data_IF_606662870263
#
_entry.id   IF_606662870263
#
_cell.length_a   1.000
_cell.length_b   1.000
_cell.length_c   1.000
_cell.angle_alpha   90.00
_cell.angle_beta   90.00
_cell.angle_gamma   90.00
#
_symmetry.space_group_name_H-M   'P 1'
#
loop_
_entity.id
_entity.type
_entity.pdbx_description
1 polymer ?
#
# COMPACT_ATOMS: atom_id res chain seq x y z
N UNK A 1 -18.64 -5.47 -1.39
CA UNK A 1 -17.31 -5.40 -1.68
C UNK A 1 -16.56 -6.72 -2.62
N UNK A 2 -15.83 -6.26 -3.90
CA UNK A 2 -15.39 -6.98 -4.39
C UNK A 2 -14.21 -8.45 -4.17
N UNK A 3 -13.97 -9.61 -4.72
CA UNK A 3 -13.10 -10.41 -4.35
C UNK A 3 -11.89 -9.78 -4.06
N UNK A 4 -11.38 -8.97 -5.28
CA UNK A 4 -9.98 -8.32 -5.27
C UNK A 4 -9.76 -7.68 -4.28
N UNK A 5 -10.82 -6.28 -4.02
CA UNK A 5 -10.71 -5.70 -2.63
C UNK A 5 -10.45 -6.73 -1.37
N UNK A 6 -10.86 -7.68 -1.53
CA UNK A 6 -11.20 -8.55 -0.05
C UNK A 6 -9.78 -8.87 -0.15
N UNK A 7 -9.44 -9.69 -0.98
CA UNK A 7 -7.95 -9.93 -1.15
C UNK A 7 -6.89 -9.37 -0.98
N UNK A 8 -6.96 -7.94 -1.64
CA UNK A 8 -5.68 -7.12 -1.11
C UNK A 8 -5.68 -6.88 0.44
N UNK A 9 -6.70 -6.53 1.29
CA UNK A 9 -7.05 -6.30 2.53
C UNK A 9 -6.59 -7.78 3.18
N UNK A 10 -7.06 -8.63 2.84
CA UNK A 10 -6.48 -10.17 3.48
C UNK A 10 -5.03 -10.04 3.10
N UNK A 11 -4.26 -10.14 2.12
CA UNK A 11 -3.42 -9.92 2.12
C UNK A 11 -2.12 -9.04 3.22
N UNK A 12 -2.85 -7.62 3.02
CA UNK A 12 -2.27 -6.64 3.89
C UNK A 12 -2.31 -6.80 5.45
N UNK A 13 -3.23 -7.83 5.89
CA UNK A 13 -3.39 -8.16 7.09
C UNK A 13 -2.37 -9.16 7.33
N UNK A 14 -2.25 -9.95 6.53
CA UNK A 14 -1.46 -11.05 6.55
C UNK A 14 0.07 -10.63 6.94
N UNK A 15 0.81 -9.61 6.16
CA UNK A 15 1.28 -8.72 6.51
C UNK A 15 1.70 -8.20 7.95
N UNK A 16 0.71 -7.96 8.10
CA UNK A 16 0.78 -7.25 9.72
C UNK A 16 0.67 -7.96 10.56
N UNK A 17 0.00 -9.33 10.57
CA UNK A 17 0.48 -10.65 10.92
C UNK A 17 1.71 -10.97 11.15
N UNK A 18 2.51 -10.73 10.37
CA UNK A 18 3.85 -11.51 10.03
C UNK A 18 5.05 -10.62 10.28
N UNK A 19 4.52 -9.76 10.57
CA UNK A 19 5.72 -7.97 10.94
C UNK A 19 6.69 -8.20 11.55
N UNK A 20 6.96 -9.19 12.33
CA UNK A 20 8.83 -9.27 12.66
C UNK A 20 9.28 -9.92 12.00
N UNK A 21 9.23 -10.59 10.51
CA UNK A 21 9.41 -11.26 9.59
C UNK A 21 9.52 -10.49 8.21
N UNK A 22 8.42 -9.78 8.29
CA UNK A 22 8.90 -8.79 6.84
C UNK A 22 9.60 -6.94 7.42
N UNK A 23 10.86 -6.81 7.00
CA UNK A 23 11.66 -6.00 7.30
C UNK A 23 11.52 -4.91 6.21
N UNK A 24 12.27 -3.87 6.56
CA UNK A 24 12.05 -2.54 5.88
C UNK A 24 13.38 -2.49 4.60
N UNK A 25 12.85 -2.05 3.60
CA UNK A 25 14.19 -1.75 2.83
C UNK A 25 13.73 -1.74 1.33
N UNK A 26 14.33 -0.74 0.50
CA UNK A 26 13.69 -0.59 -1.27
C UNK A 26 14.32 -1.97 -2.26
N UNK A 27 14.21 -3.11 -1.41
CA UNK A 27 14.43 -4.09 -2.53
C UNK A 27 13.52 -4.21 -3.97
N UNK A 28 14.36 -4.33 -5.34
CA UNK A 28 14.12 -4.53 -6.20
C UNK A 28 15.44 -5.86 -6.88
N UNK A 29 14.37 -6.42 -7.78
CA UNK A 29 12.86 -6.17 -7.88
C UNK A 29 12.07 -6.44 -6.67
N UNK A 30 11.04 -6.08 -6.35
CA UNK A 30 9.79 -6.49 -5.13
C UNK A 30 9.63 -7.72 -4.98
N UNK A 31 9.91 -8.36 -3.92
CA UNK A 31 9.60 -10.08 -3.88
C UNK A 31 7.97 -10.09 -3.77
N UNK A 32 7.55 -11.22 -4.62
CA UNK A 32 6.31 -11.29 -4.83
C UNK A 32 5.90 -12.44 -4.41
N UNK A 33 5.70 -12.96 -3.69
CA UNK A 33 5.51 -14.06 -2.75
C UNK A 33 5.10 -14.19 -0.98
N UNK A 34 4.35 -15.09 -0.66
CA UNK A 34 4.11 -15.29 0.99
C UNK A 34 5.52 -15.60 1.77
N UNK A 35 6.55 -16.21 0.91
CA UNK A 35 7.68 -16.71 1.84
C UNK A 35 8.59 -15.83 2.83
N UNK A 36 8.84 -15.93 3.94
CA UNK A 36 9.00 -15.17 4.90
C UNK A 36 10.73 -15.93 5.09
N UNK A 37 11.45 -15.00 5.67
CA UNK A 37 11.39 -13.12 6.11
C UNK A 37 11.34 -12.75 4.47
N UNK A 38 11.32 -11.83 4.40
CA UNK A 38 11.12 -10.69 3.30
C UNK A 38 11.02 -9.49 3.76
N UNK A 39 11.91 -8.76 2.42
CA UNK A 39 12.35 -7.37 3.27
C UNK A 39 11.72 -6.63 1.39
N UNK A 40 11.42 -5.21 1.84
CA UNK A 40 9.80 -4.31 1.26
C UNK A 40 10.01 -3.35 1.57
N UNK A 41 9.69 -1.96 1.08
CA UNK A 41 9.75 -0.72 1.68
C UNK A 41 8.17 -1.03 1.13
N UNK A 42 7.41 0.47 1.23
CA UNK A 42 6.07 0.97 1.65
C UNK A 42 5.29 0.49 0.28
N UNK A 43 5.91 1.43 -0.71
CA UNK A 43 5.61 0.68 -2.05
C UNK A 43 5.54 -1.05 -2.54
N UNK A 44 6.63 -1.02 -2.16
CA UNK A 44 6.77 -2.41 -2.70
C UNK A 44 6.22 -3.21 -1.77
N UNK A 45 5.11 -3.35 -0.51
CA UNK A 45 4.79 -3.91 0.19
C UNK A 45 2.98 -3.77 -0.70
N UNK A 46 2.68 -2.58 -0.94
CA UNK A 46 1.37 -2.42 -1.31
C UNK A 46 1.23 -3.36 -2.51
N UNK A 47 2.49 -3.06 -3.63
CA UNK A 47 2.62 -4.23 -4.64
C UNK A 47 2.23 -5.63 -4.17
N UNK A 48 3.12 -5.40 -3.44
CA UNK A 48 2.83 -7.53 -2.96
C UNK A 48 1.45 -8.09 -2.78
N UNK A 49 0.59 -6.23 -2.01
CA UNK A 49 -0.48 -7.17 -1.64
C UNK A 49 -1.34 -6.94 -2.69
N UNK A 50 -1.29 -6.56 -4.27
CA UNK A 50 -1.98 -6.08 -5.32
C UNK A 50 -2.22 -7.63 -5.72
N UNK A 51 -0.75 -7.87 -5.65
CA UNK A 51 -0.13 -9.36 -6.56
C UNK A 51 -0.98 -10.59 -6.10
N UNK A 52 -0.61 -10.63 -4.55
CA UNK A 52 -1.58 -11.92 -3.90
C UNK A 52 -2.45 -11.70 -4.21
N UNK A 53 -3.73 -10.67 -4.58
CA UNK A 53 -4.97 -10.52 -4.21
C UNK A 53 -5.75 -10.99 -5.86
N UNK A 54 -4.91 -10.96 -7.07
CA UNK A 54 -4.86 -11.06 -8.27
C UNK A 54 -5.63 -9.70 -8.95
N UNK A 55 -4.85 -8.78 -8.30
CA UNK A 55 -4.97 -7.85 -8.97
C UNK A 55 -4.28 -7.22 -9.92
N UNK A 56 -4.61 -6.27 -11.10
CA UNK A 56 -4.04 -6.06 -12.26
C UNK A 56 -2.49 -4.75 -10.92
N UNK A 57 -1.32 -5.01 -11.51
CA UNK A 57 -0.12 -4.09 -10.88
C UNK A 57 -1.06 -2.82 -10.98
N UNK A 58 -0.34 -2.17 -10.00
CA UNK A 58 -1.09 -0.93 -9.91
C UNK A 58 0.06 0.55 -10.15
N UNK A 59 1.20 -0.30 -10.55
CA UNK A 59 2.26 0.43 -10.80
C UNK A 59 2.13 0.57 -12.25
N UNK A 60 0.74 -0.34 -13.37
CA UNK A 60 1.17 -0.13 -14.29
C UNK A 60 1.91 -1.15 -15.29
N UNK A 61 2.87 -2.05 -14.05
CA UNK A 61 4.10 -2.32 -14.77
C UNK A 61 4.76 -4.06 -15.14
N UNK A 62 3.27 -4.24 -15.30
CA UNK A 62 3.19 -5.92 -15.45
C UNK A 62 3.78 -7.05 -14.08
N UNK A 63 4.09 -6.14 -12.94
CA UNK A 63 4.76 -6.66 -11.73
C UNK A 63 5.72 -7.13 -12.54
N UNK A 64 7.07 -6.19 -12.73
CA UNK A 64 8.29 -6.65 -13.03
C UNK A 64 9.46 -6.04 -11.76
N UNK A 65 8.46 -5.82 -11.02
CA UNK A 65 9.08 -5.60 -9.70
C UNK A 65 9.80 -4.62 -9.09
N UNK A 66 9.62 -3.27 -10.39
CA UNK A 66 10.56 -2.01 -10.43
C UNK A 66 9.03 -0.89 -9.98
N UNK A 67 8.17 -1.02 -9.89
CA UNK A 67 7.24 -0.43 -8.95
C UNK A 67 7.69 0.52 -8.21
N UNK A 68 7.20 1.44 -7.47
CA UNK A 68 7.25 2.63 -6.78
C UNK A 68 6.64 3.54 -6.37
N UNK A 69 6.35 4.78 -5.60
CA UNK A 69 4.94 5.58 -5.24
C UNK A 69 5.55 6.79 -6.73
N UNK A 70 6.35 6.72 -7.12
CA UNK A 70 5.87 7.77 -8.51
C UNK A 70 5.07 6.72 -9.53
N UNK A 71 5.60 5.59 -9.65
CA UNK A 71 4.40 5.09 -10.77
C UNK A 71 3.16 4.86 -10.32
N UNK A 72 3.33 4.58 -8.76
CA UNK A 72 1.41 4.69 -8.07
C UNK A 72 0.96 5.84 -8.52
N UNK A 73 1.81 7.34 -8.27
CA UNK A 73 0.88 8.47 -8.58
C UNK A 73 0.59 8.40 -10.45
N UNK A 74 1.60 7.53 -11.13
CA UNK A 74 1.67 7.85 -12.40
C UNK A 74 0.12 7.23 -13.16
N UNK A 75 -0.07 6.38 -12.63
CA UNK A 75 -1.04 4.98 -12.98
C UNK A 75 -2.33 4.91 -12.66
N UNK A 76 -2.18 4.96 -11.24
CA UNK A 76 -3.68 5.32 -10.25
C UNK A 76 -4.28 6.38 -10.35
N UNK A 77 -5.62 6.19 -10.69
CA UNK A 77 -6.63 7.69 -10.51
C UNK A 77 -6.49 8.12 -9.31
N UNK A 78 -6.46 9.25 -8.84
CA UNK A 78 -6.93 10.39 -8.13
C UNK A 78 -8.56 9.93 -7.39
N UNK A 79 -8.95 9.78 -6.43
CA UNK A 79 -10.24 9.73 -5.91
C UNK A 79 -10.41 10.15 -4.71
N UNK A 80 -11.73 11.03 -4.33
CA UNK A 80 -12.17 11.95 -3.37
C UNK A 80 -11.98 11.19 -1.97
N UNK A 81 -11.72 11.32 -1.34
CA UNK A 81 -11.19 10.81 0.32
C UNK A 81 -12.43 10.09 0.64
N UNK A 82 -13.77 10.63 0.36
CA UNK A 82 -14.95 10.29 0.61
C UNK A 82 -15.23 8.95 0.02
N UNK A 83 -14.84 8.43 -1.19
CA UNK A 83 -14.92 7.92 -2.57
C UNK A 83 -14.43 6.70 -2.55
N UNK A 84 -13.62 6.58 -1.15
CA UNK A 84 -12.33 5.50 -1.09
C UNK A 84 -12.67 4.09 -0.70
N UNK A 85 -12.42 3.16 -0.91
CA UNK A 85 -12.86 1.57 -0.36
C UNK A 85 -11.44 1.43 -0.35
N UNK A 86 -12.19 -0.22 0.47
CA UNK A 86 -10.85 -1.12 0.64
C UNK A 86 -10.38 -1.28 -0.15
N UNK A 87 -8.71 -1.46 0.36
CA UNK A 87 -7.95 -2.00 -1.01
C UNK A 87 -7.39 -1.07 -1.83
N UNK A 88 -8.11 0.66 -1.63
CA UNK A 88 -7.35 1.90 -2.26
C UNK A 88 -5.63 2.10 -1.80
N UNK A 89 -5.22 2.83 -1.86
CA UNK A 89 -4.04 3.73 -1.73
C UNK A 89 -4.44 5.10 -1.16
N UNK A 90 -3.45 5.38 -0.04
CA UNK A 90 -3.19 6.52 0.29
C UNK A 90 -1.61 6.62 -0.13
N UNK A 91 -1.28 7.82 -0.56
CA UNK A 91 -0.19 8.69 -0.52
C UNK A 91 0.30 9.84 0.03
N UNK A 92 1.38 9.69 0.56
CA UNK A 92 1.70 11.44 1.36
C UNK A 92 2.77 12.20 0.25
N UNK A 93 3.45 13.29 0.38
CA UNK A 93 3.62 14.05 -1.05
C UNK A 93 3.41 14.07 -1.56
N UNK A 94 4.39 15.53 -2.57
CA UNK A 94 4.01 15.84 -4.06
C UNK A 94 5.03 14.57 -5.02
N UNK A 95 4.49 14.45 -6.00
CA UNK A 95 5.54 13.26 -7.07
C UNK A 95 6.93 13.76 -6.55
N UNK A 96 6.97 12.67 -6.33
CA UNK A 96 7.40 11.17 -6.22
C UNK A 96 6.52 10.54 -5.24
N UNK A 97 6.41 11.45 -4.72
CA UNK A 97 5.47 10.67 -3.40
C UNK A 97 6.59 10.80 -2.08
N UNK A 98 6.46 10.50 -0.90
CA UNK A 98 7.19 10.00 0.24
C UNK A 98 6.83 8.71 1.13
N UNK A 99 5.29 8.34 1.30
CA UNK A 99 4.70 7.35 1.52
C UNK A 99 3.98 6.42 1.17
N UNK A 100 3.49 5.40 1.21
CA UNK A 100 2.12 4.98 1.06
C UNK A 100 1.79 4.03 2.10
N UNK A 101 0.63 3.76 1.86
CA UNK A 101 0.02 3.08 3.02
C UNK A 101 -1.70 2.22 2.04
N UNK A 102 -1.84 1.27 2.53
CA UNK A 102 -3.06 0.44 2.07
C UNK A 102 -4.59 0.86 2.90
N UNK A 103 -5.31 1.21 2.50
CA UNK A 103 -6.84 1.03 3.14
C UNK A 103 -7.34 -0.01 3.48
N UNK A 104 -7.54 -0.30 4.72
CA UNK A 104 -8.24 -1.31 5.61
C UNK A 104 -9.78 -1.22 5.70
N UNK A 105 -10.00 -0.30 6.34
CA UNK A 105 -11.45 0.30 6.98
C UNK A 105 -11.09 1.80 6.01
N UNK A 106 -12.05 1.99 5.16
CA UNK A 106 -12.44 3.93 4.77
C UNK A 106 -13.30 4.24 5.89
N UNK A 107 -13.87 5.95 5.89
CA UNK A 107 -14.86 6.26 6.86
C UNK A 107 -13.52 7.93 6.97
N UNK A 108 -14.49 8.37 8.46
CA UNK A 108 -13.67 9.72 8.64
C UNK A 108 -12.33 9.93 9.31
N UNK A 109 -11.75 8.50 10.12
CA UNK A 109 -10.35 8.12 10.28
C UNK A 109 -9.97 6.90 9.52
N UNK A 110 -9.67 6.53 8.34
CA UNK A 110 -9.58 5.15 7.66
C UNK A 110 -8.57 4.86 8.81
N UNK A 111 -8.47 3.24 8.77
CA UNK A 111 -7.54 2.55 8.88
C UNK A 111 -6.62 2.00 8.22
N UNK A 112 -5.33 1.86 8.24
CA UNK A 112 -4.55 1.57 7.02
C UNK A 112 -3.68 0.41 7.48
N UNK A 113 -2.86 0.08 6.62
CA UNK A 113 -2.03 -1.00 6.35
C UNK A 113 -0.66 -0.31 6.00
N UNK A 114 0.25 0.01 7.35
CA UNK A 114 1.19 0.61 6.78
C UNK A 114 2.66 0.27 7.08
N UNK A 115 3.87 0.30 6.18
CA UNK A 115 5.27 -0.11 6.32
C UNK A 115 6.13 0.73 5.86
N UNK A 116 6.30 1.27 7.49
CA UNK A 116 7.24 2.22 7.65
C UNK A 116 9.10 1.63 8.04
N UNK A 117 9.87 2.56 7.89
CA UNK A 117 11.45 2.39 8.34
C UNK A 117 11.64 1.62 9.80
N UNK A 118 10.65 1.84 10.31
CA UNK A 118 11.14 1.87 12.06
C UNK A 118 10.06 0.63 12.38
N UNK A 119 9.47 0.07 11.40
CA UNK A 119 8.77 -1.35 11.94
C UNK A 119 7.89 -1.67 10.57
N UNK A 120 7.83 -3.45 10.82
CA UNK A 120 6.99 -3.97 9.98
C UNK A 120 6.12 -3.59 9.55
N UNK A 121 5.31 -4.16 8.80
CA UNK A 121 3.73 -3.05 8.40
C UNK A 121 2.77 -3.38 9.60
N UNK A 122 1.76 -2.32 10.22
CA UNK A 122 0.79 -2.07 10.87
C UNK A 122 -0.25 -1.48 10.60
N UNK A 123 -1.24 -1.54 11.51
CA UNK A 123 -2.92 -1.53 11.70
C UNK A 123 -2.20 0.36 12.08
N UNK A 124 -2.58 0.97 10.99
CA UNK A 124 -3.01 2.91 12.22
C UNK A 124 -3.98 3.59 11.45
N UNK A 125 -4.33 4.09 12.04
CA UNK A 125 -5.25 5.06 12.01
C UNK A 125 -4.74 6.52 10.80
N UNK A 126 -5.25 7.15 9.88
CA UNK A 126 -4.79 7.52 9.02
C UNK A 126 -3.94 9.33 9.45
N UNK A 127 -4.98 9.80 10.67
CA UNK A 127 -4.76 10.87 11.47
C UNK A 127 -3.34 10.59 12.23
N UNK A 128 -2.91 9.67 12.61
CA UNK A 128 -1.92 9.20 13.21
C UNK A 128 -0.94 8.73 12.44
N UNK A 129 -0.87 8.37 11.44
CA UNK A 129 0.36 8.06 10.18
C UNK A 129 0.78 9.65 10.05
N UNK A 130 -0.21 10.94 9.49
CA UNK A 130 -0.35 12.13 9.00
C UNK A 130 0.51 12.88 9.71
N UNK A 131 0.59 12.73 10.91
CA UNK A 131 2.00 13.22 11.80
C UNK A 131 3.04 13.34 11.75
N UNK A 132 3.31 12.30 10.89
CA UNK A 132 4.93 12.03 10.48
C UNK A 132 5.24 11.98 9.14
N UNK A 133 3.83 12.62 8.64
CA UNK A 133 4.31 12.21 6.78
C UNK A 133 4.30 13.53 6.38
N UNK A 134 4.56 14.12 5.35
CA UNK A 134 3.99 15.50 4.49
C UNK A 134 2.66 15.81 4.71
N UNK A 135 1.90 16.95 4.30
CA UNK A 135 0.84 17.46 4.19
C UNK A 135 0.35 17.16 3.27
N UNK A 136 0.78 17.05 2.06
CA UNK A 136 -0.20 16.45 0.94
C UNK A 136 -0.67 15.20 0.74
N UNK A 137 -1.69 14.98 0.48
CA UNK A 137 -2.12 13.42 0.56
C UNK A 137 -2.73 13.20 -0.58
N UNK A 138 -2.78 12.34 -1.54
CA UNK A 138 -3.77 11.37 -2.31
C UNK A 138 -3.99 10.23 -2.44
N UNK A 139 -5.26 10.30 -2.67
CA UNK A 139 -6.13 9.14 -2.13
C UNK A 139 -6.28 8.46 -3.75
N UNK A 140 -5.20 7.23 -3.87
CA UNK A 140 -5.30 6.61 -5.10
C UNK A 140 -6.04 5.28 -5.21
N UNK A 141 -6.71 4.73 -6.17
CA UNK A 141 -7.68 3.57 -6.61
C UNK A 141 -7.64 3.01 -8.34
N UNK A 142 -7.08 1.78 -8.43
CA UNK A 142 -7.31 1.03 -9.61
C UNK A 142 -8.35 -0.04 -9.73
N UNK A 143 -9.25 -0.08 -9.22
CA UNK A 143 -10.07 -0.94 -8.91
C UNK A 143 -11.40 -0.70 -8.87
N UNK A 144 -12.32 -1.80 -9.64
CA UNK A 144 -13.84 -1.59 -10.09
C UNK A 144 -14.88 -1.25 -8.90
#
# INVERSE_FOLDING_TARGET
MSEIRTGIVAAARWGIRNEPRIHYGAVRPIPLGRELPLTTDCSGFATLCYYLAGARDPNGRGYDGYGWTGSLLERMENVDRRAVLPGDLVVWGEYPGHHCAVVLEPGDDPLLASHGQERGPLAIRFSDESRYQPADVTWLSSLP
#
